data_IF_665738909988
#
_entry.id   IF_665738909988
#
_cell.length_a   1.000
_cell.length_b   1.000
_cell.length_c   1.000
_cell.angle_alpha   90.00
_cell.angle_beta   90.00
_cell.angle_gamma   90.00
#
_symmetry.space_group_name_H-M   'P 1'
#
loop_
_entity.id
_entity.type
_entity.pdbx_description
1 polymer ?
#
# COMPACT_ATOMS: atom_id res chain seq x y z
N UNK A 1 -38.96 -18.40 -26.44
CA UNK A 1 -38.82 -17.71 -25.78
C UNK A 1 -38.24 -18.04 -24.62
N UNK A 2 -38.39 -19.34 -23.60
CA UNK A 2 -37.84 -19.31 -22.40
C UNK A 2 -36.49 -19.91 -22.65
N UNK A 3 -36.21 -20.42 -24.36
CA UNK A 3 -34.43 -20.57 -23.93
C UNK A 3 -33.38 -19.52 -24.37
N UNK A 4 -34.00 -18.48 -25.06
CA UNK A 4 -33.50 -17.09 -25.58
C UNK A 4 -33.32 -16.02 -23.85
N UNK A 5 -34.23 -16.28 -22.97
CA UNK A 5 -33.69 -15.66 -21.58
C UNK A 5 -33.02 -16.42 -21.04
N UNK A 6 -33.14 -18.04 -21.14
CA UNK A 6 -32.46 -19.18 -20.09
C UNK A 6 -30.44 -18.53 -20.51
N UNK A 7 -30.34 -18.73 -22.17
CA UNK A 7 -29.27 -18.49 -22.68
C UNK A 7 -28.90 -16.58 -22.19
N UNK A 8 -29.81 -16.29 -21.95
CA UNK A 8 -29.06 -14.25 -21.91
C UNK A 8 -28.78 -14.62 -20.17
N UNK A 9 -29.60 -14.95 -19.31
CA UNK A 9 -29.36 -15.34 -17.83
C UNK A 9 -27.60 -16.24 -17.89
N UNK A 10 -27.54 -17.44 -18.34
CA UNK A 10 -26.37 -18.13 -18.46
C UNK A 10 -25.54 -16.74 -18.58
N UNK A 11 -24.80 -15.90 -19.46
CA UNK A 11 -24.29 -15.37 -20.36
C UNK A 11 -24.19 -14.23 -18.68
N UNK A 12 -25.28 -13.69 -18.41
CA UNK A 12 -24.94 -12.81 -17.52
C UNK A 12 -24.23 -13.59 -15.89
N UNK A 13 -24.35 -14.84 -15.61
CA UNK A 13 -23.99 -15.05 -14.94
C UNK A 13 -22.34 -15.40 -14.98
N UNK A 14 -22.22 -15.81 -16.38
CA UNK A 14 -20.41 -16.00 -16.78
C UNK A 14 -19.73 -14.79 -16.86
N UNK A 15 -20.93 -13.98 -17.58
CA UNK A 15 -19.87 -12.40 -17.25
C UNK A 15 -19.76 -11.74 -15.90
N UNK A 16 -20.57 -12.07 -15.12
CA UNK A 16 -20.15 -11.33 -13.72
C UNK A 16 -18.99 -12.08 -12.97
N UNK A 17 -19.20 -13.72 -13.61
CA UNK A 17 -18.08 -14.54 -12.71
C UNK A 17 -16.64 -13.94 -13.36
N UNK A 18 -16.65 -13.57 -14.75
CA UNK A 18 -15.13 -13.34 -15.18
C UNK A 18 -14.84 -11.90 -14.47
N UNK A 19 -15.82 -11.07 -14.45
CA UNK A 19 -15.57 -9.72 -13.83
C UNK A 19 -15.16 -9.58 -12.69
N UNK A 20 -15.74 -10.89 -11.54
CA UNK A 20 -15.03 -10.71 -10.20
C UNK A 20 -13.62 -11.52 -9.79
N UNK A 21 -13.73 -11.94 -11.00
CA UNK A 21 -12.12 -13.27 -11.41
C UNK A 21 -11.29 -12.32 -12.08
N UNK A 22 -11.27 -11.02 -12.53
CA UNK A 22 -10.50 -10.20 -12.99
C UNK A 22 -10.03 -9.34 -12.09
N UNK A 23 -11.23 -8.57 -11.19
CA UNK A 23 -11.09 -7.35 -9.92
C UNK A 23 -10.30 -9.10 -8.66
N UNK A 24 -10.78 -9.78 -8.51
CA UNK A 24 -9.79 -9.94 -7.47
C UNK A 24 -8.19 -10.57 -8.22
N UNK A 25 -7.97 -10.61 -9.55
CA UNK A 25 -6.84 -10.25 -9.89
C UNK A 25 -5.85 -9.05 -10.24
N UNK A 26 -6.49 -8.18 -10.27
CA UNK A 26 -5.82 -6.61 -9.97
C UNK A 26 -5.90 -5.92 -9.11
N UNK A 27 -6.97 -6.56 -7.57
CA UNK A 27 -7.00 -5.67 -6.87
C UNK A 27 -6.03 -4.99 -6.08
N UNK A 28 -5.06 -5.76 -5.74
CA UNK A 28 -3.72 -4.79 -5.05
C UNK A 28 -3.15 -4.15 -6.28
N UNK A 29 -3.31 -3.77 -7.78
CA UNK A 29 -3.11 -2.63 -8.88
C UNK A 29 -3.82 -1.57 -8.05
N UNK A 30 -5.19 -2.16 -7.69
CA UNK A 30 -6.16 -0.69 -7.50
C UNK A 30 -6.32 -0.12 -6.09
N UNK A 31 -6.05 -0.95 -5.14
CA UNK A 31 -5.52 -0.45 -4.35
C UNK A 31 -4.70 0.01 -3.42
N UNK A 32 -3.05 -0.59 -3.91
CA UNK A 32 -1.92 -0.35 -3.73
C UNK A 32 -1.38 0.40 -4.48
N UNK A 33 -0.92 1.72 -4.53
CA UNK A 33 -0.15 2.44 -5.07
C UNK A 33 1.24 3.08 -4.50
N UNK A 34 1.90 2.19 -4.82
CA UNK A 34 3.55 2.42 -4.79
C UNK A 34 4.84 3.06 -4.88
N UNK A 35 5.16 4.30 -4.84
CA UNK A 35 5.96 4.54 -5.41
C UNK A 35 7.21 3.87 -5.94
N UNK A 36 7.60 3.78 -6.83
CA UNK A 36 8.72 2.73 -7.47
C UNK A 36 10.09 3.25 -7.18
N UNK A 37 10.42 4.69 -7.07
CA UNK A 37 11.67 4.68 -6.41
C UNK A 37 11.69 5.57 -4.93
N UNK A 38 12.45 5.02 -4.33
CA UNK A 38 12.80 5.24 -3.04
C UNK A 38 13.00 6.43 -2.69
N UNK A 39 12.70 7.20 -1.79
CA UNK A 39 13.06 8.59 -1.18
C UNK A 39 13.53 8.31 -0.23
N UNK A 40 14.78 8.54 0.52
CA UNK A 40 15.29 8.69 1.51
C UNK A 40 14.97 9.79 2.68
N UNK A 41 15.21 9.81 3.63
CA UNK A 41 15.26 10.65 4.80
C UNK A 41 15.76 12.36 4.68
N UNK A 42 16.95 12.17 3.84
CA UNK A 42 18.35 12.81 3.66
C UNK A 42 17.69 13.96 2.74
N UNK A 43 17.26 13.18 1.40
CA UNK A 43 16.36 13.59 0.10
C UNK A 43 14.81 14.22 0.25
N UNK A 44 14.32 13.77 1.04
CA UNK A 44 12.84 13.80 1.71
C UNK A 44 13.04 15.80 2.23
N UNK A 45 14.33 16.17 3.38
CA UNK A 45 14.23 17.26 4.08
C UNK A 45 14.33 16.70 5.19
N UNK A 46 14.41 15.86 5.97
CA UNK A 46 13.96 15.21 6.95
C UNK A 46 15.59 14.72 7.63
N UNK A 47 16.57 15.22 7.70
CA UNK A 47 18.23 14.45 7.90
C UNK A 47 18.38 13.81 8.81
N UNK A 48 17.08 14.20 10.17
CA UNK A 48 17.07 13.60 11.37
C UNK A 48 16.77 12.25 11.71
N UNK A 49 16.00 12.01 10.78
CA UNK A 49 15.42 10.18 10.69
C UNK A 49 16.91 9.49 10.19
N UNK A 50 16.69 8.52 10.03
CA UNK A 50 17.37 7.22 9.98
C UNK A 50 16.85 6.03 9.43
N UNK A 51 16.97 5.24 8.15
CA UNK A 51 16.58 4.59 8.00
C UNK A 51 17.28 3.17 8.42
N UNK A 52 15.80 2.21 9.18
CA UNK A 52 15.86 0.98 9.92
C UNK A 52 15.29 -0.13 8.75
N UNK A 53 15.94 -0.78 8.33
CA UNK A 53 15.21 -2.11 7.40
C UNK A 53 14.62 -2.91 8.57
N UNK A 54 13.74 -3.50 8.26
CA UNK A 54 12.98 -4.41 8.79
C UNK A 54 12.60 -5.69 8.31
N UNK A 55 12.73 -6.48 8.71
CA UNK A 55 12.55 -8.72 8.14
C UNK A 55 11.14 -8.83 9.20
N UNK A 56 10.51 -8.80 7.97
CA UNK A 56 8.98 -9.16 9.12
C UNK A 56 9.10 -11.12 8.29
N UNK A 57 7.86 -11.62 9.54
CA UNK A 57 8.23 -13.19 9.78
C UNK A 57 8.02 -14.06 8.56
N UNK A 58 7.42 -13.31 7.64
CA UNK A 58 7.45 -13.69 6.51
C UNK A 58 8.52 -13.89 5.15
N UNK A 59 9.73 -13.23 6.04
CA UNK A 59 11.29 -12.82 5.55
C UNK A 59 11.08 -11.90 4.33
N UNK A 60 9.85 -10.76 4.38
CA UNK A 60 9.96 -9.50 3.33
C UNK A 60 10.80 -8.47 4.67
N UNK A 61 11.23 -7.62 3.67
CA UNK A 61 11.91 -6.59 3.88
C UNK A 61 11.22 -5.45 3.85
N UNK A 62 10.77 -4.25 4.59
CA UNK A 62 10.30 -3.14 4.61
C UNK A 62 11.32 -2.18 5.35
N UNK A 63 10.96 -0.87 5.47
CA UNK A 63 11.88 -0.03 5.66
C UNK A 63 10.88 0.96 6.54
N UNK A 64 11.41 1.26 7.55
CA UNK A 64 11.34 2.38 8.64
C UNK A 64 12.61 3.65 8.58
N UNK A 65 11.35 4.18 8.90
CA UNK A 65 12.24 5.71 9.40
C UNK A 65 12.39 6.32 10.84
N UNK A 66 13.27 5.75 11.56
CA UNK A 66 13.59 6.60 13.14
C UNK A 66 13.99 7.60 13.21
N UNK A 67 13.46 8.16 14.41
CA UNK A 67 14.35 9.25 15.00
C UNK A 67 14.16 8.97 16.57
N UNK A 68 15.40 9.37 16.98
CA UNK A 68 15.60 9.43 18.73
C UNK A 68 14.82 10.64 18.71
N UNK A 69 13.86 10.25 19.83
CA UNK A 69 13.34 11.03 20.85
C UNK A 69 13.99 11.98 22.28
N UNK A 70 12.98 12.67 22.67
CA UNK A 70 13.99 13.35 24.05
C UNK A 70 13.19 11.81 25.36
N UNK A 71 14.12 11.89 26.05
CA UNK A 71 14.15 10.92 26.76
C UNK A 71 12.69 10.79 27.89
N UNK A 72 12.07 11.72 28.29
CA UNK A 72 11.10 12.19 28.80
C UNK A 72 9.87 12.25 28.26
N UNK A 73 9.76 12.42 26.33
CA UNK A 73 8.85 12.71 25.73
C UNK A 73 8.33 11.07 25.39
N UNK A 74 6.82 11.08 24.93
CA UNK A 74 5.74 9.46 24.26
C UNK A 74 6.73 9.59 22.40
N UNK A 75 7.02 8.55 22.47
CA UNK A 75 7.20 8.17 20.72
C UNK A 75 6.18 7.76 20.24
N UNK A 76 5.80 8.29 18.86
CA UNK A 76 5.02 8.60 18.09
C UNK A 76 5.11 6.99 16.66
N UNK A 77 4.54 5.98 16.55
CA UNK A 77 4.67 5.19 16.08
C UNK A 77 3.26 5.80 14.67
N UNK A 78 4.16 5.94 13.64
CA UNK A 78 2.95 6.54 12.14
C UNK A 78 3.25 5.39 10.68
N UNK A 79 2.00 5.41 10.63
CA UNK A 79 2.05 4.61 9.89
C UNK A 79 1.46 5.15 8.59
N UNK A 80 1.95 4.85 6.90
CA UNK A 80 1.04 6.04 6.16
C UNK A 80 0.13 4.88 5.58
N UNK A 81 -0.70 5.09 4.49
CA UNK A 81 -2.28 4.81 3.92
C UNK A 81 -1.48 3.69 2.59
N UNK A 82 -2.28 3.56 2.02
CA UNK A 82 -1.81 2.69 0.69
C UNK A 82 -1.47 3.09 -0.72
N UNK A 83 -1.10 4.73 -0.39
CA UNK A 83 -0.52 5.15 -1.70
C UNK A 83 0.79 6.00 -1.46
N UNK A 84 1.56 6.34 -2.16
CA UNK A 84 2.79 6.30 -2.31
C UNK A 84 4.40 6.31 -1.08
N UNK A 85 4.74 6.74 -0.61
CA UNK A 85 5.91 6.15 0.07
C UNK A 85 6.31 6.95 1.42
N UNK A 86 7.43 6.96 2.48
CA UNK A 86 7.53 7.45 3.64
C UNK A 86 7.92 8.92 3.30
N UNK A 87 8.48 9.21 2.27
CA UNK A 87 9.07 10.10 2.14
C UNK A 87 7.44 11.65 1.03
N UNK A 88 6.91 11.08 1.21
CA UNK A 88 5.23 11.77 1.21
C UNK A 88 5.20 12.41 2.05
N UNK A 89 5.00 11.57 2.81
CA UNK A 89 4.55 12.18 4.17
C UNK A 89 6.18 13.30 5.41
N UNK A 90 6.62 13.50 4.98
CA UNK A 90 7.84 13.89 5.32
C UNK A 90 7.90 15.33 6.19
N UNK A 91 6.78 16.35 5.19
CA UNK A 91 6.38 17.39 5.94
C UNK A 91 5.59 17.49 6.98
N UNK A 92 5.04 16.08 7.55
CA UNK A 92 4.59 16.03 8.78
C UNK A 92 5.27 15.70 10.13
N UNK A 93 6.54 15.50 9.92
CA UNK A 93 7.31 15.09 10.57
C UNK A 93 8.91 16.21 10.90
N UNK A 94 8.48 16.97 10.77
CA UNK A 94 9.00 18.44 11.20
C UNK A 94 8.90 18.73 12.76
#
# INVERSE_FOLDING_TARGET
MLKKIARWGTAAVVFAGVYMICLYAVQDYLIFFPDRFYIGPQSAGVPAFREQPLVTADGRMVMAWYAEGEPDKPAILFFHGNAGQIATFAPQME
#
